data_IF_616853845617
#
_entry.id   IF_616853845617
#
_cell.length_a   1.000
_cell.length_b   1.000
_cell.length_c   1.000
_cell.angle_alpha   90.00
_cell.angle_beta   90.00
_cell.angle_gamma   90.00
#
_symmetry.space_group_name_H-M   'P 1'
#
loop_
_entity.id
_entity.type
_entity.pdbx_description
1 polymer ?
#
# COMPACT_ATOMS: atom_id res chain seq x y z
N UNK A 1 20.91 4.09 23.04
CA UNK A 1 20.48 4.16 21.79
C UNK A 1 18.99 4.62 22.05
N UNK A 2 18.66 5.43 21.80
CA UNK A 2 17.11 6.05 21.80
C UNK A 2 15.98 5.40 20.62
N UNK A 3 15.45 4.69 21.26
CA UNK A 3 14.59 4.27 19.86
C UNK A 3 13.49 5.03 19.16
N UNK A 4 13.75 5.12 17.79
CA UNK A 4 12.92 6.45 17.15
C UNK A 4 11.80 6.06 16.97
N UNK A 5 10.98 6.62 17.60
CA UNK A 5 9.64 6.20 17.94
C UNK A 5 9.08 6.37 16.30
N UNK A 6 8.87 5.59 15.62
CA UNK A 6 7.93 5.75 14.21
C UNK A 6 8.69 5.07 13.16
N UNK A 7 8.00 4.37 12.15
CA UNK A 7 8.57 4.04 11.42
C UNK A 7 8.71 4.34 10.06
N UNK A 8 9.67 4.54 9.44
CA UNK A 8 10.22 4.83 8.01
C UNK A 8 9.78 4.28 6.83
N UNK A 9 9.17 4.72 5.64
CA UNK A 9 8.83 4.00 4.59
C UNK A 9 9.92 4.34 3.63
N UNK A 10 9.56 3.20 2.66
CA UNK A 10 10.00 3.15 1.07
C UNK A 10 8.46 2.60 0.01
N UNK A 11 8.15 4.16 -0.10
CA UNK A 11 6.60 4.08 -1.07
C UNK A 11 7.13 4.02 -2.41
N UNK A 12 6.73 2.43 -3.14
CA UNK A 12 7.28 2.04 -4.65
C UNK A 12 6.22 2.28 -5.46
N UNK A 13 5.92 2.89 -6.14
CA UNK A 13 4.48 3.02 -7.15
C UNK A 13 4.90 2.45 -8.38
N UNK A 14 4.53 1.31 -8.77
CA UNK A 14 4.44 0.71 -9.90
C UNK A 14 3.05 1.02 -10.74
N UNK A 15 3.30 1.76 -11.93
CA UNK A 15 2.45 1.63 -12.49
C UNK A 15 2.63 1.22 -13.98
N UNK A 16 1.29 0.29 -13.85
CA UNK A 16 1.19 -0.42 -15.30
C UNK A 16 0.48 0.78 -16.90
N UNK A 17 1.27 0.40 -17.49
CA UNK A 17 0.70 1.13 -19.04
C UNK A 17 -0.14 0.32 -19.66
N UNK A 18 -1.45 0.77 -19.74
CA UNK A 18 -2.90 0.02 -20.16
C UNK A 18 -3.47 0.52 -21.15
N UNK A 19 -3.02 1.73 -21.67
CA UNK A 19 -3.33 2.31 -23.11
C UNK A 19 -2.15 3.04 -23.78
N UNK A 20 -2.40 3.99 -24.92
CA UNK A 20 -0.99 4.73 -25.26
C UNK A 20 -0.79 5.78 -24.71
N UNK A 21 -2.61 6.46 -24.20
CA UNK A 21 -2.24 8.28 -23.72
C UNK A 21 -2.15 7.90 -22.58
N UNK A 22 -2.13 6.88 -21.42
CA UNK A 22 -1.89 6.89 -20.17
C UNK A 22 -2.43 7.97 -19.26
N UNK A 23 -3.75 8.43 -19.83
CA UNK A 23 -4.44 9.36 -19.07
C UNK A 23 -4.98 9.22 -17.63
N UNK A 24 -5.31 8.36 -17.43
CA UNK A 24 -5.47 7.76 -15.95
C UNK A 24 -4.60 7.61 -15.42
N UNK A 25 -3.85 8.38 -14.55
CA UNK A 25 -2.72 8.19 -13.55
C UNK A 25 -2.85 8.38 -12.23
N UNK A 26 -2.01 7.47 -10.95
CA UNK A 26 -2.20 7.90 -9.63
C UNK A 26 -0.86 8.99 -9.55
N UNK A 27 -0.16 9.13 -10.32
CA UNK A 27 1.03 9.81 -10.57
C UNK A 27 0.66 11.28 -9.26
N UNK A 28 0.26 12.37 -9.98
CA UNK A 28 -0.45 13.17 -8.98
C UNK A 28 -0.76 13.45 -7.14
N UNK A 29 -1.15 12.23 -7.11
CA UNK A 29 -1.77 11.98 -5.44
C UNK A 29 -0.89 11.49 -4.95
N UNK A 30 -0.03 11.25 -5.43
CA UNK A 30 1.34 10.33 -4.54
C UNK A 30 1.92 11.79 -4.45
N UNK A 31 2.70 12.25 -5.70
CA UNK A 31 3.44 13.38 -5.55
C UNK A 31 2.62 14.18 -4.08
N UNK A 32 1.29 14.65 -4.60
CA UNK A 32 0.39 15.20 -3.42
C UNK A 32 0.51 14.75 -1.45
N UNK A 33 0.49 13.62 -1.92
CA UNK A 33 0.93 12.64 -0.53
C UNK A 33 2.36 12.65 0.12
N UNK A 34 3.15 13.02 -1.04
CA UNK A 34 4.97 13.45 -0.70
C UNK A 34 5.07 14.55 0.17
N UNK A 35 4.02 15.44 -0.62
CA UNK A 35 4.45 16.76 -0.16
C UNK A 35 3.40 17.06 1.54
N UNK A 36 2.64 16.42 1.59
CA UNK A 36 1.90 16.12 2.47
C UNK A 36 2.63 15.19 4.09
N UNK A 37 3.27 14.17 3.78
CA UNK A 37 4.32 13.25 4.38
C UNK A 37 5.54 14.45 5.12
N UNK A 38 6.07 15.03 4.13
CA UNK A 38 7.17 15.79 4.37
C UNK A 38 6.92 16.83 5.20
N UNK A 39 5.17 17.68 4.89
CA UNK A 39 4.61 18.75 5.56
C UNK A 39 5.11 18.40 7.02
N UNK A 40 3.87 17.28 7.23
CA UNK A 40 3.75 16.48 8.74
C UNK A 40 5.39 16.35 9.22
N UNK A 41 5.79 15.82 8.74
CA UNK A 41 7.14 15.13 9.59
C UNK A 41 7.88 16.53 9.33
N UNK A 42 8.34 17.64 8.94
CA UNK A 42 8.87 19.04 9.76
C UNK A 42 7.93 19.65 10.61
N UNK A 43 6.38 19.34 9.81
CA UNK A 43 5.75 20.08 11.90
C UNK A 43 5.92 19.42 12.98
N UNK A 44 6.31 18.48 12.66
CA UNK A 44 6.88 17.45 14.15
C UNK A 44 8.28 17.71 14.69
N UNK A 45 9.08 17.38 13.84
CA UNK A 45 10.54 17.84 14.03
C UNK A 45 11.05 18.83 14.03
N UNK A 46 10.18 20.14 13.83
CA UNK A 46 10.70 21.75 13.76
C UNK A 46 10.75 22.27 15.05
N UNK A 47 10.87 21.64 16.50
CA UNK A 47 10.71 22.30 17.35
C UNK A 47 11.60 21.34 18.54
N UNK A 48 11.50 20.12 18.24
CA UNK A 48 12.29 18.89 19.09
C UNK A 48 12.68 17.70 17.95
N UNK A 49 13.91 17.82 17.99
CA UNK A 49 14.21 16.09 17.14
C UNK A 49 13.98 14.81 18.08
N UNK A 50 13.08 15.06 18.67
CA UNK A 50 12.47 13.46 19.76
C UNK A 50 11.37 13.47 19.72
N UNK A 51 10.23 14.09 18.84
CA UNK A 51 9.09 13.34 18.42
C UNK A 51 8.66 12.38 17.37
N UNK A 52 7.76 11.29 16.93
CA UNK A 52 7.32 10.74 16.87
C UNK A 52 7.09 10.35 15.20
N UNK A 53 7.21 10.31 14.21
CA UNK A 53 7.35 10.62 12.61
C UNK A 53 7.48 9.53 11.74
N UNK A 54 6.54 9.62 10.73
CA UNK A 54 7.07 8.70 9.42
C UNK A 54 7.23 9.41 8.99
N UNK A 55 8.73 9.26 8.29
CA UNK A 55 9.35 9.69 7.02
C UNK A 55 9.51 8.90 5.86
N UNK A 56 8.57 9.00 4.53
CA UNK A 56 8.49 8.37 3.45
C UNK A 56 9.21 8.45 2.55
N UNK A 57 9.61 7.65 1.98
CA UNK A 57 10.46 7.93 0.24
C UNK A 57 9.52 7.36 -0.65
N UNK A 58 9.39 8.17 -1.93
CA UNK A 58 8.54 7.93 -3.01
C UNK A 58 9.21 7.59 -4.30
N UNK A 59 9.09 6.25 -5.08
CA UNK A 59 9.70 6.40 -6.55
C UNK A 59 8.55 5.87 -7.14
N UNK A 60 8.44 6.25 -8.39
CA UNK A 60 7.27 6.25 -9.62
C UNK A 60 7.93 5.24 -10.50
N UNK A 61 7.67 4.07 -11.12
CA UNK A 61 8.16 3.26 -12.06
C UNK A 61 6.55 3.14 -13.15
N UNK A 62 6.89 3.34 -14.48
CA UNK A 62 6.28 2.71 -15.24
C UNK A 62 5.96 1.05 -15.66
N UNK A 63 5.25 0.31 -15.57
CA UNK A 63 5.68 -0.90 -16.61
C UNK A 63 5.27 -1.39 -17.78
N UNK A 64 5.16 -2.13 -18.52
CA UNK A 64 4.20 -2.55 -19.82
C UNK A 64 3.84 -4.25 -19.29
N UNK A 65 4.60 -4.92 -18.95
CA UNK A 65 4.81 -6.35 -18.66
C UNK A 65 5.33 -7.03 -17.90
N UNK A 66 5.25 -8.26 -17.14
CA UNK A 66 6.17 -8.96 -16.68
C UNK A 66 7.33 -8.36 -16.15
N UNK A 67 8.37 -8.59 -17.36
CA UNK A 67 9.30 -8.37 -17.39
C UNK A 67 9.74 -7.09 -16.79
N UNK A 68 9.30 -5.91 -17.40
CA UNK A 68 9.57 -4.88 -17.19
C UNK A 68 9.61 -4.35 -15.63
N UNK A 69 8.05 -5.10 -15.01
CA UNK A 69 7.76 -4.78 -13.57
C UNK A 69 8.79 -5.73 -13.03
N UNK A 70 9.50 -7.13 -13.28
CA UNK A 70 10.11 -7.61 -12.60
C UNK A 70 11.67 -6.70 -12.51
N UNK A 71 11.73 -6.02 -13.88
CA UNK A 71 13.30 -5.60 -13.42
C UNK A 71 13.05 -4.17 -12.52
N UNK A 72 11.88 -3.42 -12.90
CA UNK A 72 11.27 -2.60 -11.91
C UNK A 72 11.69 -2.61 -9.93
N UNK A 73 10.69 -4.07 -9.75
CA UNK A 73 11.10 -4.46 -8.35
C UNK A 73 12.15 -4.82 -7.99
N UNK A 74 13.12 -5.08 -8.90
CA UNK A 74 14.58 -5.78 -8.53
C UNK A 74 15.53 -4.83 -8.18
N UNK A 75 15.54 -3.56 -8.71
CA UNK A 75 16.23 -2.12 -8.49
C UNK A 75 16.15 -2.13 -7.31
N UNK A 76 17.73 -2.36 -6.99
CA UNK A 76 18.32 -2.02 -6.01
C UNK A 76 17.89 -0.34 -5.08
N UNK A 77 17.46 -0.16 -3.71
CA UNK A 77 17.70 1.09 -3.23
C UNK A 77 18.89 1.37 -2.96
N UNK A 78 19.75 2.37 -3.79
CA UNK A 78 20.98 2.91 -3.28
C UNK A 78 20.79 4.11 -2.55
N UNK A 79 21.90 4.46 -1.36
CA UNK A 79 21.58 5.56 -0.51
C UNK A 79 21.15 5.49 0.63
N UNK A 80 19.54 4.49 0.67
CA UNK A 80 18.47 4.70 1.67
C UNK A 80 19.23 3.70 2.85
N UNK A 81 18.74 4.55 4.32
CA UNK A 81 19.05 3.99 5.34
C UNK A 81 17.56 2.29 5.01
N UNK A 82 17.83 1.56 6.42
CA UNK A 82 16.99 0.68 6.62
C UNK A 82 15.45 1.17 6.90
N UNK A 83 14.17 1.03 5.98
CA UNK A 83 12.95 1.41 5.92
C UNK A 83 11.86 0.05 5.77
N UNK A 84 11.05 0.33 6.26
CA UNK A 84 10.18 -1.04 5.54
C UNK A 84 9.68 -0.26 4.09
N UNK A 85 9.34 -1.25 3.10
CA UNK A 85 8.92 -0.82 1.76
C UNK A 85 7.59 -1.32 1.03
N UNK A 86 7.40 -0.81 0.78
CA UNK A 86 5.56 -0.98 0.28
C UNK A 86 5.95 -1.11 -1.21
N UNK A 87 5.34 -2.26 -1.75
CA UNK A 87 5.38 -2.27 -3.41
C UNK A 87 3.80 -1.48 -3.60
N UNK A 88 3.23 -0.61 -4.27
CA UNK A 88 2.15 0.00 -4.46
C UNK A 88 2.05 -0.14 -5.87
N UNK A 89 0.87 -0.97 -6.39
CA UNK A 89 0.71 -1.43 -8.00
C UNK A 89 -0.60 -0.58 -8.42
N UNK A 90 -0.51 0.49 -9.50
CA UNK A 90 -1.52 0.94 -10.04
C UNK A 90 -1.51 0.29 -11.55
N UNK A 91 -3.06 -0.12 -11.54
CA UNK A 91 -3.24 -1.02 -12.47
C UNK A 91 -4.54 -1.36 -12.45
N UNK A 92 -5.14 -1.56 -13.37
CA UNK A 92 -6.45 -2.57 -13.62
C UNK A 92 -6.14 -3.57 -13.45
N UNK A 93 -7.72 -4.46 -13.03
CA UNK A 93 -7.43 -5.64 -12.96
C UNK A 93 -8.54 -6.87 -13.52
N UNK A 94 -8.81 -7.66 -13.07
CA UNK A 94 -9.42 -9.03 -13.17
C UNK A 94 -9.05 -10.26 -12.23
N UNK A 95 -10.32 -11.02 -12.39
CA UNK A 95 -10.13 -11.73 -11.41
C UNK A 95 -8.64 -12.66 -11.24
N UNK A 96 -7.68 -12.72 -10.62
CA UNK A 96 -6.19 -13.06 -10.82
C UNK A 96 -5.62 -12.67 -11.72
N UNK A 97 -5.40 -11.38 -12.11
CA UNK A 97 -4.78 -10.80 -13.14
C UNK A 97 -4.57 -9.41 -12.93
N UNK A 98 -3.69 -8.65 -12.92
CA UNK A 98 -3.46 -7.30 -12.91
C UNK A 98 -3.35 -6.90 -14.53
N UNK A 99 -3.87 -6.13 -15.33
CA UNK A 99 -3.64 -5.53 -16.42
C UNK A 99 -2.82 -4.31 -16.75
N UNK A 100 -2.21 -5.26 -17.77
CA UNK A 100 -0.95 -3.93 -18.16
C UNK A 100 -0.98 -4.57 -20.17
N UNK A 101 -0.25 -3.64 -20.76
CA UNK A 101 -0.14 -3.71 -22.43
C UNK A 101 0.24 -5.48 -22.47
N UNK A 102 0.85 -5.94 -21.67
CA UNK A 102 0.35 -7.29 -21.49
C UNK A 102 0.33 -7.81 -19.98
N UNK A 103 -1.07 -8.58 -20.08
CA UNK A 103 -1.66 -8.93 -18.35
C UNK A 103 -0.70 -10.31 -17.81
N UNK A 104 -0.46 -10.07 -16.75
CA UNK A 104 -0.16 -10.69 -15.71
C UNK A 104 -0.67 -11.46 -14.34
N UNK A 105 -0.91 -12.66 -14.90
CA UNK A 105 -1.42 -13.17 -14.14
C UNK A 105 -0.57 -13.62 -12.45
N UNK A 106 -1.32 -13.62 -11.47
CA UNK A 106 -0.84 -14.01 -9.91
C UNK A 106 -0.26 -14.73 -10.23
N UNK A 107 0.04 -16.51 -11.22
CA UNK A 107 1.09 -16.98 -10.75
C UNK A 107 2.42 -16.59 -11.43
N UNK A 108 2.47 -15.72 -12.57
CA UNK A 108 3.32 -15.17 -12.80
C UNK A 108 4.37 -14.36 -11.77
N UNK A 109 3.43 -13.18 -11.05
CA UNK A 109 3.39 -12.38 -9.93
C UNK A 109 4.10 -13.05 -9.09
N UNK A 110 3.57 -14.35 -8.54
CA UNK A 110 4.12 -14.90 -6.91
C UNK A 110 5.60 -14.98 -7.83
N UNK A 111 5.75 -15.62 -8.84
CA UNK A 111 7.12 -15.74 -9.21
C UNK A 111 8.47 -14.51 -9.36
N UNK A 112 7.96 -13.41 -9.86
CA UNK A 112 8.28 -11.88 -9.60
C UNK A 112 9.00 -12.08 -8.24
N UNK A 113 7.53 -12.35 -6.97
CA UNK A 113 8.02 -11.59 -5.96
C UNK A 113 8.59 -12.45 -4.59
N UNK A 114 8.96 -14.34 -5.35
CA UNK A 114 8.98 -14.89 -4.71
C UNK A 114 10.53 -14.23 -3.98
N UNK A 115 11.60 -14.58 -4.86
CA UNK A 115 12.82 -14.09 -4.85
C UNK A 115 13.16 -12.42 -3.96
N UNK A 116 11.62 -11.82 -3.82
CA UNK A 116 11.82 -10.33 -3.06
C UNK A 116 11.75 -10.55 -1.64
N UNK A 117 13.31 -10.67 -0.35
CA UNK A 117 12.98 -10.41 0.79
C UNK A 117 12.96 -8.59 0.80
N UNK A 118 12.85 -8.05 0.15
CA UNK A 118 13.00 -6.19 0.31
C UNK A 118 11.37 -5.46 1.03
N UNK A 119 10.71 -6.31 0.80
CA UNK A 119 9.45 -5.61 0.50
C UNK A 119 8.42 -6.15 1.23
N UNK A 120 8.45 -5.63 2.92
CA UNK A 120 7.26 -6.14 3.77
C UNK A 120 5.75 -5.73 3.66
N UNK A 121 5.28 -4.90 2.62
CA UNK A 121 3.95 -4.96 2.33
C UNK A 121 3.66 -4.42 0.76
N UNK A 122 2.50 -5.45 0.18
CA UNK A 122 1.68 -5.10 -1.03
C UNK A 122 0.75 -4.70 -1.49
N UNK A 123 0.57 -3.46 -2.09
CA UNK A 123 -0.61 -3.30 -2.32
C UNK A 123 -1.29 -3.05 -3.36
N UNK A 124 -2.03 -3.60 -4.00
CA UNK A 124 -3.00 -3.27 -5.26
C UNK A 124 -3.66 -2.03 -5.28
N UNK A 125 -3.68 -0.91 -6.34
CA UNK A 125 -4.71 -0.40 -6.71
C UNK A 125 -5.54 -0.90 -7.27
N UNK A 126 -5.80 -2.54 -7.58
CA UNK A 126 -6.50 -2.99 -8.41
C UNK A 126 -7.24 -3.43 -8.54
N UNK A 127 -8.64 -3.45 -9.12
CA UNK A 127 -10.05 -4.11 -9.06
C UNK A 127 -9.94 -5.55 -9.44
N UNK A 128 -11.04 -6.45 -8.48
CA UNK A 128 -11.26 -7.79 -8.62
C UNK A 128 -10.06 -8.61 -8.68
N UNK A 129 -8.93 -8.23 -8.09
CA UNK A 129 -7.75 -8.54 -8.26
C UNK A 129 -7.09 -9.47 -6.47
N UNK A 130 -7.54 -9.04 -5.63
CA UNK A 130 -7.17 -8.81 -4.09
C UNK A 130 -8.42 -9.53 -3.61
N UNK A 131 -8.38 -11.21 -3.55
CA UNK A 131 -9.27 -12.15 -3.21
C UNK A 131 -8.27 -13.05 -2.22
N UNK A 132 -8.88 -13.74 -1.17
CA UNK A 132 -8.20 -14.82 -0.23
C UNK A 132 -7.64 -15.62 -0.83
N UNK A 133 -7.90 -16.36 -2.43
CA UNK A 133 -7.29 -17.27 -3.39
C UNK A 133 -5.49 -16.48 -3.42
N UNK A 134 -5.74 -15.08 -4.27
CA UNK A 134 -4.63 -14.21 -4.28
C UNK A 134 -3.84 -14.24 -3.16
N UNK A 135 -4.70 -13.10 -2.09
CA UNK A 135 -3.36 -13.33 -0.84
C UNK A 135 -2.57 -14.50 -0.71
N UNK A 136 -3.25 -15.57 -0.21
CA UNK A 136 -2.82 -16.76 -0.38
C UNK A 136 -1.53 -17.41 -0.96
N UNK A 137 -2.12 -17.02 -2.41
CA UNK A 137 -0.69 -17.14 -3.37
C UNK A 137 0.15 -16.02 -3.28
N UNK A 138 0.13 -14.98 -3.29
CA UNK A 138 1.13 -14.11 -3.16
C UNK A 138 2.09 -14.12 -2.02
N UNK A 139 0.99 -14.00 -0.52
CA UNK A 139 1.64 -14.47 0.87
C UNK A 139 2.51 -15.13 0.46
N UNK A 140 2.16 -17.01 0.47
CA UNK A 140 2.16 -18.03 0.52
C UNK A 140 3.86 -18.29 -0.11
N UNK A 141 3.83 -17.52 -1.53
CA UNK A 141 4.67 -17.31 -1.88
C UNK A 141 6.13 -16.18 -2.00
N UNK A 142 5.81 -15.03 -1.46
CA UNK A 142 7.08 -14.14 -0.78
C UNK A 142 7.25 -13.94 0.81
N UNK A 143 8.16 -12.98 0.83
CA UNK A 143 8.30 -12.38 2.63
C UNK A 143 7.65 -11.60 2.95
N UNK A 144 6.83 -10.95 2.24
CA UNK A 144 5.57 -9.79 2.61
C UNK A 144 5.25 -10.38 3.60
N UNK A 145 4.54 -9.44 4.48
CA UNK A 145 4.09 -9.76 5.72
C UNK A 145 2.33 -9.26 5.61
N UNK A 146 2.14 -8.38 4.50
CA UNK A 146 0.66 -8.36 4.37
C UNK A 146 0.77 -7.98 2.90
N UNK A 147 -0.64 -8.28 2.45
CA UNK A 147 -1.15 -7.43 0.94
C UNK A 147 -2.60 -7.10 1.09
N UNK A 148 -2.51 -5.80 0.10
CA UNK A 148 -4.00 -5.35 0.43
C UNK A 148 -4.60 -4.91 -0.69
N UNK A 149 -5.70 -4.95 -1.16
CA UNK A 149 -6.23 -4.43 -2.46
C UNK A 149 -8.09 -4.42 -2.25
N UNK A 150 -8.42 -4.69 -3.68
CA UNK A 150 -9.90 -4.93 -4.20
C UNK A 150 -10.74 -6.43 -4.46
N UNK A 151 -11.35 -7.16 -3.73
CA UNK A 151 -11.76 -8.08 -4.13
C UNK A 151 -12.49 -7.84 -5.28
N UNK A 152 -13.60 -7.02 -5.47
CA UNK A 152 -14.76 -6.44 -6.76
C UNK A 152 -14.16 -5.83 -7.77
N UNK A 153 -14.83 -4.74 -8.67
CA UNK A 153 -14.88 -3.87 -9.38
C UNK A 153 -14.73 -3.14 -8.57
N UNK A 154 -14.24 -1.95 -8.84
CA UNK A 154 -13.87 -0.39 -8.38
C UNK A 154 -14.10 0.44 -9.25
N UNK A 155 -14.47 1.42 -9.41
CA UNK A 155 -14.57 2.56 -10.20
C UNK A 155 -13.30 3.35 -9.56
N UNK A 156 -12.52 3.62 -10.75
CA UNK A 156 -11.02 4.69 -10.45
C UNK A 156 -11.04 5.40 -9.66
N UNK A 157 -11.78 6.52 -9.29
CA UNK A 157 -11.82 7.12 -8.86
C UNK A 157 -11.67 7.06 -7.46
N UNK A 158 -13.07 6.41 -6.90
CA UNK A 158 -13.33 5.98 -5.64
C UNK A 158 -12.26 4.90 -5.06
N UNK A 159 -11.46 3.90 -5.92
CA UNK A 159 -10.49 3.22 -5.89
C UNK A 159 -8.70 4.19 -5.61
N UNK A 160 -9.07 4.86 -6.16
CA UNK A 160 -8.12 6.18 -5.86
C UNK A 160 -7.97 6.87 -4.47
N UNK A 161 -9.57 7.29 -4.57
CA UNK A 161 -9.52 8.03 -3.07
C UNK A 161 -9.09 7.20 -1.73
N UNK A 162 -9.67 5.50 -1.84
CA UNK A 162 -9.67 4.54 -1.13
C UNK A 162 -8.35 4.43 -0.95
N UNK A 163 -7.12 4.17 -1.57
CA UNK A 163 -5.49 4.19 -1.65
C UNK A 163 -4.87 5.17 -1.34
N UNK A 164 -5.46 6.36 -1.71
CA UNK A 164 -4.50 7.56 -0.78
C UNK A 164 -5.05 7.64 0.35
N UNK A 165 -6.82 7.40 0.93
CA UNK A 165 -6.32 7.70 2.15
C UNK A 165 -5.63 6.17 2.99
N UNK A 166 -5.61 5.22 2.64
CA UNK A 166 -5.27 4.73 3.53
C UNK A 166 -3.57 4.84 3.74
N UNK A 167 -3.05 5.32 2.32
CA UNK A 167 -1.83 6.00 3.02
C UNK A 167 -1.45 7.22 3.39
N UNK A 168 -2.39 7.88 3.31
CA UNK A 168 -2.62 9.22 4.33
C UNK A 168 -2.35 8.58 6.03
N UNK A 169 -3.56 7.69 6.37
CA UNK A 169 -3.94 7.27 7.47
C UNK A 169 -2.72 6.68 7.69
N UNK A 170 -1.48 6.04 7.21
CA UNK A 170 -0.35 5.06 7.55
C UNK A 170 0.69 6.03 8.09
N UNK A 171 0.31 7.08 7.36
CA UNK A 171 2.12 7.98 7.34
C UNK A 171 1.89 9.21 8.37
N UNK A 172 0.24 9.51 8.48
CA UNK A 172 -0.13 10.99 9.63
C UNK A 172 -0.79 10.20 10.75
N UNK A 173 -1.33 8.96 10.71
CA UNK A 173 -2.49 8.75 11.60
C UNK A 173 -3.68 9.14 11.67
N UNK A 174 -4.44 10.06 10.86
CA UNK A 174 -5.39 10.66 10.76
C UNK A 174 -5.69 12.03 9.30
N UNK A 175 -7.23 11.56 9.57
CA UNK A 175 -7.24 12.95 7.65
C UNK A 175 -6.99 14.58 8.50
N UNK A 176 -7.50 14.88 9.41
CA UNK A 176 -7.98 16.19 9.85
C UNK A 176 -7.11 16.76 11.08
N UNK A 177 -6.58 17.86 11.02
CA UNK A 177 -6.15 18.03 12.07
C UNK A 177 -6.93 18.89 13.19
N UNK A 178 -6.55 18.00 14.59
CA UNK A 178 -7.72 18.54 15.72
C UNK A 178 -7.36 19.65 16.40
N UNK A 179 -9.17 20.01 16.63
CA UNK A 179 -9.61 21.63 17.46
C UNK A 179 -8.24 21.94 18.37
N UNK A 180 -7.85 20.60 18.48
CA UNK A 180 -7.02 20.71 20.71
C UNK A 180 -5.79 20.55 19.83
N UNK A 181 -4.72 20.40 20.84
CA UNK A 181 -3.07 19.95 20.96
C UNK A 181 -3.29 18.50 20.79
N UNK A 182 -4.22 17.72 20.37
CA UNK A 182 -4.30 16.38 20.47
C UNK A 182 -3.19 15.95 19.54
N UNK A 183 -2.31 14.59 20.26
CA UNK A 183 -1.10 14.65 19.51
C UNK A 183 -1.60 13.74 18.07
N UNK A 184 -1.03 13.92 17.18
CA UNK A 184 -0.93 12.84 15.74
C UNK A 184 0.16 11.46 16.20
N UNK A 185 -0.51 10.46 16.66
CA UNK A 185 -0.14 9.64 16.88
C UNK A 185 0.18 8.52 15.47
N UNK A 186 1.67 7.99 15.47
CA UNK A 186 1.34 7.38 14.15
C UNK A 186 0.82 5.70 14.47
N UNK A 187 0.07 5.24 13.12
CA UNK A 187 -0.33 4.03 13.50
C UNK A 187 1.11 3.09 12.51
N UNK A 188 1.48 2.17 13.79
CA UNK A 188 2.41 1.03 13.10
C UNK A 188 2.26 -0.28 12.57
N UNK A 189 0.98 -0.32 12.50
CA UNK A 189 0.83 -1.87 11.90
C UNK A 189 -0.55 -1.52 10.65
N UNK A 190 0.07 -2.00 9.48
CA UNK A 190 -0.98 -1.41 8.40
C UNK A 190 -2.61 -2.44 8.33
N UNK A 191 -2.09 -3.38 9.19
CA UNK A 191 -4.12 -4.08 9.95
C UNK A 191 -4.54 -2.80 10.29
N UNK A 192 -4.04 -1.81 11.58
CA UNK A 192 -4.86 -1.15 12.07
C UNK A 192 -5.09 0.12 11.26
N UNK A 193 -4.52 0.62 9.83
CA UNK A 193 -4.64 1.36 9.25
C UNK A 193 -6.12 1.06 8.44
N UNK A 194 -6.19 -0.17 7.94
CA UNK A 194 -7.10 -0.58 6.80
C UNK A 194 -8.81 -0.58 8.16
N UNK A 195 -8.14 -1.26 9.88
CA UNK A 195 -9.32 -0.90 10.31
C UNK A 195 -9.70 0.62 10.71
N UNK A 196 -8.95 1.36 10.37
CA UNK A 196 -9.39 2.88 11.35
C UNK A 196 -9.94 3.26 9.55
N UNK A 197 -9.20 2.75 8.37
CA UNK A 197 -10.00 3.23 7.06
C UNK A 197 -11.79 2.99 7.09
N UNK A 198 -12.36 1.55 7.59
CA UNK A 198 -13.44 1.28 7.52
C UNK A 198 -14.36 2.29 8.64
N UNK A 199 -13.98 2.74 9.05
CA UNK A 199 -14.59 3.88 10.21
C UNK A 199 -14.71 5.13 9.54
N UNK A 200 -13.68 5.94 9.21
CA UNK A 200 -13.40 7.17 8.55
C UNK A 200 -13.58 7.36 7.06
N UNK A 201 -13.75 5.89 5.98
CA UNK A 201 -14.47 6.05 4.66
C UNK A 201 -15.28 4.69 4.64
N UNK A 202 -16.46 4.61 4.91
CA UNK A 202 -17.16 3.58 5.20
C UNK A 202 -16.87 2.75 3.60
N UNK A 203 -17.08 3.71 2.58
CA UNK A 203 -16.97 3.21 1.15
C UNK A 203 -15.88 1.97 1.05
N UNK A 204 -14.69 1.81 2.02
CA UNK A 204 -13.72 1.05 1.82
C UNK A 204 -14.37 -0.39 1.41
N UNK A 205 -15.52 -0.80 2.79
CA UNK A 205 -15.94 -2.16 3.01
C UNK A 205 -17.00 -2.42 1.29
N UNK A 206 -17.47 -1.36 1.20
CA UNK A 206 -18.55 -1.26 -0.56
C UNK A 206 -17.85 -1.79 -1.40
N UNK A 207 -16.23 -1.34 -1.74
CA UNK A 207 -15.61 -1.08 -2.53
C UNK A 207 -14.83 -3.22 -2.21
N UNK A 208 -15.42 -3.45 -1.28
CA UNK A 208 -14.40 -4.65 -0.98
C UNK A 208 -13.21 -4.85 -0.83
N UNK A 209 -12.50 -3.65 -0.33
CA UNK A 209 -11.00 -3.64 0.33
C UNK A 209 -10.89 -4.28 1.49
N UNK A 210 -9.83 -4.88 1.38
CA UNK A 210 -9.10 -5.73 2.19
C UNK A 210 -7.63 -5.47 2.64
N UNK A 211 -7.13 -5.70 3.56
CA UNK A 211 -5.85 -6.55 4.38
C UNK A 211 -5.82 -7.41 4.36
N UNK A 212 -4.99 -8.57 3.67
CA UNK A 212 -4.64 -9.54 3.95
C UNK A 212 -3.61 -9.84 5.03
N UNK A 213 -2.87 -10.37 6.16
CA UNK A 213 -1.83 -10.54 6.50
C UNK A 213 -1.85 -12.07 7.34
N UNK A 214 -0.60 -12.17 7.90
CA UNK A 214 0.09 -13.40 8.24
C UNK A 214 -0.26 -13.83 9.63
N UNK A 215 -1.04 -15.16 9.73
CA UNK A 215 -0.58 -15.02 11.90
C UNK A 215 -0.42 -16.77 11.80
N UNK A 216 0.39 -17.01 12.66
CA UNK A 216 1.23 -18.42 12.69
C UNK A 216 0.56 -19.40 11.73
N UNK A 217 -0.45 -19.31 11.81
CA UNK A 217 -1.02 -20.61 11.22
C UNK A 217 -2.03 -20.47 10.20
N UNK A 218 -2.63 -18.91 10.03
CA UNK A 218 -3.21 -18.75 8.85
C UNK A 218 -3.34 -17.23 8.72
N UNK A 219 -3.49 -17.10 7.46
CA UNK A 219 -3.72 -15.98 6.37
C UNK A 219 -5.15 -15.01 7.19
N UNK A 220 -5.25 -14.18 7.77
CA UNK A 220 -6.27 -12.92 8.08
C UNK A 220 -6.82 -11.74 7.13
N UNK A 221 -7.94 -11.59 7.12
CA UNK A 221 -8.54 -10.61 6.53
C UNK A 221 -9.10 -9.26 7.15
N UNK A 222 -8.71 -8.34 7.09
CA UNK A 222 -9.54 -7.11 8.22
C UNK A 222 -10.92 -7.13 7.05
N UNK A 223 -11.32 -7.24 6.57
CA UNK A 223 -12.83 -7.05 5.96
C UNK A 223 -13.39 -8.49 6.59
N UNK A 224 -12.76 -9.13 6.68
CA UNK A 224 -13.75 -10.41 7.10
C UNK A 224 -13.86 -10.92 8.57
N UNK A 225 -13.09 -10.54 8.99
CA UNK A 225 -12.54 -10.11 10.65
C UNK A 225 -14.21 -8.77 11.24
N UNK A 226 -13.72 -7.77 10.06
CA UNK A 226 -14.89 -6.56 10.15
C UNK A 226 -17.00 -7.25 10.22
N UNK A 227 -16.72 -8.39 8.92
CA UNK A 227 -17.84 -8.95 8.90
C UNK A 227 -18.43 -9.94 9.84
N UNK A 228 -17.60 -10.42 10.85
CA UNK A 228 -17.47 -11.37 12.19
C UNK A 228 -17.10 -12.86 11.53
N UNK A 229 -16.79 -12.65 10.35
CA UNK A 229 -15.85 -14.29 10.06
C UNK A 229 -14.88 -14.48 10.54
N UNK A 230 -14.60 -15.79 11.00
CA UNK A 230 -13.29 -16.32 11.33
C UNK A 230 -12.29 -15.96 10.66
N UNK A 231 -11.28 -15.59 10.89
CA UNK A 231 -9.63 -15.84 10.15
C UNK A 231 -9.66 -17.47 10.26
#
# INVERSE_FOLDING_TARGET
MRERNGVRYIIKVFEAQWDQLHDETVKPFFEQLKRDANETYMRRNGVHHDVPGHDALFSYVVFQNAEGLKDALYRYDQGVDQRRKIAYFACHGKRGVISAVQDIGRRRLKNILAPLTSYDGLYFGACDFVNRKTAEVLLGGSQSTWIAGYESWTPWLEGMLCDTMFFRLLLSGRFVRPKTNARWEPIKRPDEVARRLYEQFPQAVDLRFSLFYRKPDRICSTLEERLGKEC
#
